data_IF_288287411772
#
_entry.id   IF_288287411772
#
_cell.length_a   1.000
_cell.length_b   1.000
_cell.length_c   1.000
_cell.angle_alpha   90.00
_cell.angle_beta   90.00
_cell.angle_gamma   90.00
#
_symmetry.space_group_name_H-M   'P 1'
#
loop_
_entity.id
_entity.type
_entity.pdbx_description
1 polymer ?
#
# COMPACT_ATOMS: atom_id res chain seq x y z
N UNK A 1 -9.16 -14.93 2.19
CA UNK A 1 -8.88 -13.55 1.71
C UNK A 1 -9.94 -13.11 0.95
N UNK A 2 -11.20 -13.33 2.02
CA UNK A 2 -12.45 -12.23 0.79
C UNK A 2 -12.01 -11.09 0.78
N UNK A 3 -12.25 -10.55 -0.42
CA UNK A 3 -12.25 -8.98 -0.14
C UNK A 3 -13.00 -7.82 0.07
N UNK A 4 -12.78 -6.87 1.05
CA UNK A 4 -13.81 -6.07 1.69
C UNK A 4 -14.85 -5.69 0.57
N UNK A 5 -16.87 -5.13 1.44
CA UNK A 5 -16.88 -4.93 1.02
C UNK A 5 -17.03 -3.60 0.54
N UNK A 6 -17.42 -3.39 -0.96
CA UNK A 6 -17.41 -2.41 -1.94
C UNK A 6 -17.59 -0.74 -1.23
N UNK A 7 -18.65 -0.92 -0.16
CA UNK A 7 -18.78 0.48 0.71
C UNK A 7 -17.61 0.80 1.72
N UNK A 8 -16.73 -0.22 1.93
CA UNK A 8 -15.76 0.22 2.73
C UNK A 8 -14.75 1.11 1.90
N UNK A 9 -14.91 0.11 1.04
CA UNK A 9 -13.31 0.94 0.32
C UNK A 9 -13.95 2.56 -0.52
N UNK A 10 -15.18 2.97 -0.62
CA UNK A 10 -15.65 4.53 -0.89
C UNK A 10 -15.06 5.31 0.53
N UNK A 11 -15.57 4.64 1.52
CA UNK A 11 -15.06 5.18 2.46
C UNK A 11 -13.24 5.67 2.90
N UNK A 12 -12.98 4.78 2.79
CA UNK A 12 -11.32 4.66 2.82
C UNK A 12 -10.76 5.63 1.71
N UNK A 13 -11.41 5.12 0.55
CA UNK A 13 -11.43 6.22 -0.48
C UNK A 13 -11.32 7.59 -0.32
N UNK A 14 -12.43 8.36 0.44
CA UNK A 14 -12.69 9.59 0.80
C UNK A 14 -11.89 9.88 2.40
N UNK A 15 -11.29 8.93 2.76
CA UNK A 15 -10.43 9.42 4.24
C UNK A 15 -9.48 9.89 2.98
N UNK A 16 -8.21 8.96 2.66
CA UNK A 16 -7.34 9.48 1.82
C UNK A 16 -7.47 10.05 1.45
N UNK A 17 -8.28 10.43 0.59
CA UNK A 17 -8.34 12.55 -0.44
C UNK A 17 -8.49 13.58 0.69
N UNK A 18 -8.41 13.21 2.30
CA UNK A 18 -8.98 14.34 3.33
C UNK A 18 -7.18 14.17 3.57
N UNK A 19 -6.69 13.58 3.98
CA UNK A 19 -4.75 13.73 3.86
C UNK A 19 -4.26 14.50 3.37
N UNK A 20 -3.70 16.22 3.70
CA UNK A 20 -2.86 16.70 2.80
C UNK A 20 -1.75 15.65 2.40
N UNK A 21 -1.64 16.00 1.16
CA UNK A 21 -0.17 14.92 0.64
C UNK A 21 0.56 15.33 1.21
N UNK A 22 1.67 14.09 1.49
CA UNK A 22 2.79 14.72 2.70
C UNK A 22 3.29 15.59 1.56
N UNK A 23 3.27 16.53 2.79
CA UNK A 23 4.43 17.71 2.56
C UNK A 23 5.49 17.41 1.47
N UNK A 24 5.77 18.13 0.51
CA UNK A 24 7.22 17.69 -0.44
C UNK A 24 7.97 17.90 0.62
N UNK A 25 9.07 17.08 1.45
CA UNK A 25 10.18 17.19 2.17
C UNK A 25 10.81 18.21 0.85
N UNK A 26 10.77 19.35 1.78
CA UNK A 26 11.38 20.77 0.61
C UNK A 26 12.42 20.25 0.27
N UNK A 27 12.89 19.84 -1.01
CA UNK A 27 14.07 19.81 -1.79
C UNK A 27 14.49 20.82 -1.29
N UNK A 28 15.37 20.86 -0.24
CA UNK A 28 16.95 22.02 -0.44
C UNK A 28 17.28 22.29 -2.41
N UNK A 29 17.26 23.53 -2.20
CA UNK A 29 18.63 24.22 -3.10
C UNK A 29 19.44 23.08 -3.73
N UNK A 30 19.50 22.63 -4.89
CA UNK A 30 20.46 21.70 -4.46
C UNK A 30 22.19 22.50 -4.96
N UNK A 31 22.62 21.67 -4.05
CA UNK A 31 24.34 21.93 -3.55
C UNK A 31 25.05 22.24 -4.49
N UNK A 32 25.73 22.91 -4.94
CA UNK A 32 27.23 22.86 -5.99
C UNK A 32 27.64 21.58 -6.06
N UNK A 33 28.08 20.74 -5.05
CA UNK A 33 27.96 19.45 -5.67
C UNK A 33 27.31 18.55 -6.35
N UNK A 34 26.12 18.74 -6.14
CA UNK A 34 25.20 17.86 -7.02
C UNK A 34 25.02 18.65 -8.44
N UNK A 35 25.37 20.14 -8.45
CA UNK A 35 24.77 20.26 -10.21
C UNK A 35 26.55 20.11 -10.44
N UNK A 36 27.54 19.94 -10.00
CA UNK A 36 28.49 19.73 -10.87
C UNK A 36 28.36 18.28 -11.18
N UNK A 37 27.62 17.46 -10.36
CA UNK A 37 27.45 16.07 -10.97
C UNK A 37 26.74 15.90 -12.15
N UNK A 38 25.23 16.58 -11.70
CA UNK A 38 24.39 16.87 -12.94
C UNK A 38 25.41 16.95 -14.30
N UNK A 39 25.92 18.28 -14.11
CA UNK A 39 26.83 18.39 -15.38
C UNK A 39 27.61 17.33 -16.21
N UNK A 40 28.49 16.71 -14.93
CA UNK A 40 29.19 15.36 -15.50
C UNK A 40 28.14 14.52 -16.12
N UNK A 41 27.17 13.91 -15.97
CA UNK A 41 26.46 13.16 -16.00
C UNK A 41 26.05 12.78 -17.43
N UNK A 42 25.22 14.71 -17.36
CA UNK A 42 25.19 15.28 -18.67
C UNK A 42 25.88 14.92 -19.90
N UNK A 43 27.02 15.68 -19.92
CA UNK A 43 28.45 15.15 -20.64
C UNK A 43 28.26 14.06 -21.00
N UNK A 44 28.94 12.72 -19.90
CA UNK A 44 29.02 11.49 -19.91
C UNK A 44 28.03 11.19 -21.35
N UNK A 45 26.55 11.51 -20.57
CA UNK A 45 25.06 11.16 -21.56
C UNK A 45 25.77 11.52 -22.93
N UNK A 46 26.14 12.82 -23.27
CA UNK A 46 26.17 13.65 -24.68
C UNK A 46 27.17 13.12 -25.03
N UNK A 47 28.47 12.24 -24.59
CA UNK A 47 29.59 11.53 -25.35
C UNK A 47 28.81 10.12 -25.69
N UNK A 48 27.93 9.43 -25.10
CA UNK A 48 27.39 8.29 -25.45
C UNK A 48 25.89 8.74 -26.66
N UNK A 49 25.64 9.42 -26.76
CA UNK A 49 24.50 10.23 -26.97
C UNK A 49 25.30 10.26 -28.75
N UNK A 50 26.88 10.94 -29.02
CA UNK A 50 27.56 11.28 -29.96
C UNK A 50 28.47 10.11 -30.64
N UNK A 51 28.73 8.93 -29.99
CA UNK A 51 29.44 7.97 -30.05
C UNK A 51 29.38 7.39 -31.16
N UNK A 52 28.21 7.48 -32.20
CA UNK A 52 27.99 6.68 -33.17
C UNK A 52 28.06 7.50 -34.20
N UNK A 53 27.80 8.87 -34.37
CA UNK A 53 27.86 10.06 -35.43
C UNK A 53 29.49 10.13 -36.00
N UNK A 54 29.41 10.82 -37.04
CA UNK A 54 30.45 11.20 -37.74
C UNK A 54 30.13 12.57 -38.47
N UNK A 55 31.01 13.53 -39.02
CA UNK A 55 31.10 14.58 -39.34
C UNK A 55 30.22 14.87 -40.21
N UNK A 56 29.28 13.87 -40.49
CA UNK A 56 28.27 13.96 -41.23
C UNK A 56 28.11 14.58 -43.14
N UNK A 57 29.50 13.99 -43.66
CA UNK A 57 30.26 14.57 -44.59
C UNK A 57 30.58 13.04 -45.29
N UNK A 58 29.61 12.83 -46.70
CA UNK A 58 29.80 11.64 -47.70
C UNK A 58 31.18 11.38 -47.84
N UNK A 59 31.92 11.39 -47.30
CA UNK A 59 33.21 10.65 -47.44
C UNK A 59 34.35 10.59 -46.30
N UNK A 60 33.46 10.17 -45.30
CA UNK A 60 34.24 10.16 -43.82
C UNK A 60 35.21 8.98 -43.97
N UNK A 61 36.00 8.41 -45.05
CA UNK A 61 37.25 7.55 -45.38
C UNK A 61 38.02 9.06 -45.38
N UNK A 62 37.66 9.88 -46.28
CA UNK A 62 38.61 10.90 -46.68
C UNK A 62 38.85 11.85 -45.36
N UNK A 63 37.95 12.43 -44.84
CA UNK A 63 38.13 12.86 -43.70
C UNK A 63 38.77 12.64 -42.72
N UNK A 64 38.77 11.21 -42.09
CA UNK A 64 39.43 10.28 -41.17
C UNK A 64 41.28 10.68 -41.54
N UNK A 65 41.19 10.64 -42.56
CA UNK A 65 42.47 10.79 -43.44
C UNK A 65 43.13 11.83 -43.55
N UNK A 66 42.61 12.93 -43.05
CA UNK A 66 43.25 14.37 -43.73
C UNK A 66 42.43 15.48 -42.04
N UNK A 67 41.88 15.00 -41.22
CA UNK A 67 41.51 15.43 -39.77
C UNK A 67 41.59 14.32 -39.03
N UNK A 68 41.30 14.89 -37.82
CA UNK A 68 41.71 14.02 -36.43
C UNK A 68 40.07 13.47 -36.51
N UNK A 69 40.12 11.99 -36.01
CA UNK A 69 38.73 11.25 -35.84
C UNK A 69 37.56 12.03 -34.50
N UNK A 70 36.62 11.91 -35.87
CA UNK A 70 35.04 12.72 -35.32
C UNK A 70 35.10 12.48 -33.43
N UNK A 71 35.53 11.41 -32.80
CA UNK A 71 35.91 11.09 -31.31
C UNK A 71 36.46 12.12 -30.65
N UNK A 72 37.50 12.66 -31.17
CA UNK A 72 38.42 13.46 -30.51
C UNK A 72 38.30 14.61 -31.22
N UNK A 73 37.62 15.03 -31.47
CA UNK A 73 37.20 16.48 -32.49
C UNK A 73 36.36 17.70 -32.01
N UNK A 74 37.58 18.40 -32.25
CA UNK A 74 36.13 19.60 -31.52
C UNK A 74 34.51 20.09 -31.73
N UNK A 75 34.40 19.67 -32.70
CA UNK A 75 32.81 19.62 -33.88
C UNK A 75 32.30 18.70 -32.44
N UNK A 76 32.73 17.45 -31.95
CA UNK A 76 31.69 16.58 -31.18
C UNK A 76 31.98 17.11 -29.60
N UNK A 77 32.96 17.78 -29.27
CA UNK A 77 32.96 18.60 -28.21
C UNK A 77 31.81 19.44 -27.85
N UNK A 78 31.91 20.60 -29.38
CA UNK A 78 30.86 21.73 -29.60
C UNK A 78 29.39 21.04 -29.33
N UNK A 79 29.12 19.84 -29.75
CA UNK A 79 27.83 19.39 -29.97
C UNK A 79 27.14 19.10 -28.83
N UNK A 80 27.85 18.49 -27.72
CA UNK A 80 28.13 17.57 -26.51
C UNK A 80 27.83 19.13 -25.29
N UNK A 81 28.90 20.23 -25.76
CA UNK A 81 28.52 21.44 -25.16
C UNK A 81 27.12 22.09 -25.28
N UNK A 82 26.43 21.85 -26.53
CA UNK A 82 25.29 22.84 -26.77
C UNK A 82 24.10 21.94 -25.99
N UNK A 83 24.59 20.85 -25.85
CA UNK A 83 23.00 19.90 -25.07
C UNK A 83 23.21 19.64 -23.77
N UNK A 84 24.60 20.22 -22.76
CA UNK A 84 24.21 20.13 -21.44
C UNK A 84 23.31 20.70 -20.93
N UNK A 85 22.74 21.70 -20.87
CA UNK A 85 21.97 22.61 -20.20
C UNK A 85 20.34 23.40 -21.17
N UNK A 86 19.17 23.30 -20.62
CA UNK A 86 18.36 23.75 -21.49
C UNK A 86 18.49 25.24 -21.13
N UNK A 87 18.10 25.81 -22.05
CA UNK A 87 17.64 27.38 -22.73
C UNK A 87 17.34 27.64 -21.10
N UNK A 88 16.66 27.44 -20.42
CA UNK A 88 15.74 27.98 -19.43
C UNK A 88 16.75 27.61 -17.90
N UNK A 89 17.80 27.11 -18.08
CA UNK A 89 18.40 26.57 -16.52
C UNK A 89 19.75 27.59 -16.67
N UNK A 90 19.31 28.41 -16.10
CA UNK A 90 20.38 29.75 -16.10
C UNK A 90 21.66 29.63 -15.30
N UNK A 91 21.27 28.79 -13.98
CA UNK A 91 22.51 28.63 -12.89
C UNK A 91 23.19 26.88 -13.90
N UNK A 92 22.79 26.62 -14.41
CA UNK A 92 23.32 25.34 -15.27
C UNK A 92 24.68 25.81 -16.42
N UNK A 93 23.38 26.73 -16.96
CA UNK A 93 24.84 27.19 -18.25
C UNK A 93 25.51 28.65 -17.82
N UNK A 94 25.41 29.09 -16.97
CA UNK A 94 26.53 29.82 -15.86
C UNK A 94 27.64 29.17 -15.74
N UNK A 95 27.48 27.94 -15.11
CA UNK A 95 28.35 27.09 -14.89
C UNK A 95 28.81 26.48 -15.92
N UNK A 96 28.48 26.28 -17.46
CA UNK A 96 28.90 25.58 -18.44
C UNK A 96 29.98 26.79 -19.08
N UNK A 97 29.90 27.95 -19.20
CA UNK A 97 30.40 29.02 -19.62
C UNK A 97 31.35 29.71 -18.25
N UNK A 98 31.47 29.72 -17.42
CA UNK A 98 32.55 29.66 -16.67
C UNK A 98 33.33 28.24 -16.29
N UNK A 99 33.02 27.16 -16.76
CA UNK A 99 34.15 25.80 -17.25
C UNK A 99 34.31 25.66 -17.99
N UNK A 100 34.03 26.14 -19.52
CA UNK A 100 34.31 25.89 -20.69
C UNK A 100 35.93 25.64 -21.12
N UNK A 101 36.53 26.16 -20.84
CA UNK A 101 38.21 26.31 -20.54
C UNK A 101 38.64 24.94 -20.05
N UNK A 102 38.07 24.45 -18.69
CA UNK A 102 38.25 23.46 -17.94
C UNK A 102 37.76 22.03 -18.44
N UNK A 103 36.70 22.02 -19.22
CA UNK A 103 36.45 20.71 -20.17
C UNK A 103 36.72 20.84 -21.26
N UNK A 104 37.36 22.05 -22.19
CA UNK A 104 38.19 21.59 -23.12
C UNK A 104 39.66 21.02 -22.81
N UNK A 105 40.16 21.74 -21.87
CA UNK A 105 41.35 20.99 -21.72
C UNK A 105 41.04 19.73 -21.16
N UNK A 106 40.14 19.04 -20.52
CA UNK A 106 40.26 18.17 -20.12
C UNK A 106 39.76 16.65 -21.57
N UNK A 107 38.91 17.53 -22.48
CA UNK A 107 38.71 17.35 -24.02
C UNK A 107 39.87 16.45 -24.42
N UNK A 108 40.65 17.97 -24.81
CA UNK A 108 41.78 17.11 -25.27
C UNK A 108 42.86 16.33 -25.01
N UNK A 109 42.70 15.53 -23.47
CA UNK A 109 43.85 14.41 -22.93
C UNK A 109 43.89 13.42 -23.86
N UNK A 110 45.22 12.67 -23.94
CA UNK A 110 45.56 11.53 -24.56
C UNK A 110 44.28 10.27 -23.79
N UNK A 111 44.27 10.41 -22.29
CA UNK A 111 43.86 9.15 -21.43
C UNK A 111 42.56 10.87 -20.94
N UNK A 112 41.27 9.68 -21.07
CA UNK A 112 40.02 10.52 -20.37
C UNK A 112 40.06 10.12 -19.04
N UNK A 113 40.47 10.48 -17.80
CA UNK A 113 39.99 10.09 -16.60
C UNK A 113 38.73 10.54 -16.03
N UNK A 114 38.65 9.73 -15.30
CA UNK A 114 36.92 9.61 -15.01
C UNK A 114 36.91 11.51 -14.80
N UNK A 115 35.82 11.98 -15.45
CA UNK A 115 35.29 13.23 -15.33
C UNK A 115 35.01 13.95 -13.98
N UNK A 116 34.65 13.23 -13.51
CA UNK A 116 33.64 13.74 -12.15
C UNK A 116 34.81 13.62 -10.98
N UNK A 117 35.84 12.80 -10.65
CA UNK A 117 36.60 12.72 -10.38
C UNK A 117 37.90 13.66 -10.46
N UNK A 118 38.11 14.20 -11.56
CA UNK A 118 39.00 14.90 -12.48
C UNK A 118 38.22 16.51 -12.13
N UNK A 119 37.47 16.71 -12.44
CA UNK A 119 36.24 17.88 -12.54
C UNK A 119 35.92 18.49 -11.26
N UNK A 120 34.73 17.47 -10.71
CA UNK A 120 34.38 18.19 -9.55
C UNK A 120 35.02 17.69 -8.29
N UNK A 121 36.24 16.94 -8.26
CA UNK A 121 36.90 16.36 -7.08
C UNK A 121 38.57 16.81 -7.22
N UNK A 122 38.58 17.07 -8.25
CA UNK A 122 40.18 17.55 -8.03
C UNK A 122 40.29 18.94 -8.63
N UNK A 123 39.52 19.59 -9.77
CA UNK A 123 39.39 20.76 -10.26
C UNK A 123 39.17 21.83 -10.16
N UNK A 124 37.63 21.84 -9.44
CA UNK A 124 36.69 22.31 -8.64
C UNK A 124 37.08 22.66 -7.25
N UNK A 125 37.02 21.17 -6.87
CA UNK A 125 36.91 20.87 -5.72
C UNK A 125 35.83 20.91 -4.71
N UNK A 126 34.87 20.78 -5.53
CA UNK A 126 33.32 21.11 -5.01
C UNK A 126 32.77 20.06 -4.37
N UNK A 127 33.08 19.09 -4.67
CA UNK A 127 32.57 17.49 -4.54
C UNK A 127 33.98 16.70 -3.98
N UNK A 128 33.38 15.59 -2.85
CA UNK A 128 34.13 14.72 -2.81
C UNK A 128 34.22 13.28 -3.20
N UNK A 129 35.50 12.10 -3.28
CA UNK A 129 35.19 10.72 -3.43
C UNK A 129 33.60 10.43 -2.67
N UNK A 130 33.14 9.04 -3.37
CA UNK A 130 32.34 8.10 -2.80
C UNK A 130 32.69 7.57 -1.67
N UNK A 131 32.04 7.77 -0.23
CA UNK A 131 32.12 7.18 1.12
C UNK A 131 32.83 8.26 1.80
N UNK A 132 33.29 9.71 1.29
CA UNK A 132 33.94 10.54 2.01
C UNK A 132 32.77 11.88 2.09
N UNK A 133 33.08 12.35 3.03
CA UNK A 133 32.11 13.62 3.80
C UNK A 133 33.06 14.83 3.94
N UNK A 134 32.42 16.16 4.32
CA UNK A 134 33.22 17.44 4.70
C UNK A 134 34.25 18.21 3.95
N UNK A 135 34.66 19.02 4.12
CA UNK A 135 35.67 19.94 3.74
C UNK A 135 36.63 19.16 2.94
N UNK A 136 37.64 18.07 4.37
CA UNK A 136 38.73 17.52 4.01
C UNK A 136 38.41 16.30 3.30
N UNK A 137 36.80 15.68 2.90
CA UNK A 137 36.36 14.52 2.30
C UNK A 137 37.04 13.41 3.21
N UNK A 138 36.96 13.40 4.45
CA UNK A 138 37.23 12.48 5.12
C UNK A 138 36.18 11.03 5.08
N UNK A 139 36.76 10.14 5.76
CA UNK A 139 35.70 9.02 5.11
C UNK A 139 34.64 8.82 6.04
N UNK A 140 33.52 8.46 5.40
CA UNK A 140 32.18 8.09 6.60
C UNK A 140 32.34 7.15 7.21
N UNK A 141 31.64 7.36 8.40
CA UNK A 141 31.90 5.72 9.49
C UNK A 141 31.70 4.63 8.68
N UNK A 142 31.94 3.65 9.26
CA UNK A 142 31.77 2.11 8.23
C UNK A 142 33.41 2.33 7.01
N UNK A 143 33.90 3.48 6.39
CA UNK A 143 34.67 3.22 5.69
C UNK A 143 34.03 3.91 4.67
N UNK A 144 34.95 4.04 3.56
CA UNK A 144 34.61 4.68 2.05
C UNK A 144 33.65 4.03 1.04
N UNK A 145 34.77 2.30 1.44
CA UNK A 145 34.06 1.42 0.53
C UNK A 145 32.61 1.19 0.54
N UNK A 146 32.32 0.75 2.37
CA UNK A 146 31.03 0.51 2.79
C UNK A 146 30.27 1.33 3.96
N UNK A 147 30.04 2.72 3.65
CA UNK A 147 29.45 3.46 4.44
C UNK A 147 28.60 2.90 5.29
N UNK A 148 28.56 3.19 6.30
CA UNK A 148 27.29 2.29 7.11
C UNK A 148 27.22 1.40 6.91
N UNK A 149 27.81 0.35 6.84
CA UNK A 149 27.74 -1.30 6.36
C UNK A 149 27.29 -1.37 5.70
N UNK A 150 26.43 -0.47 5.01
CA UNK A 150 26.05 -0.77 3.65
C UNK A 150 24.50 -1.08 4.12
N UNK A 151 24.03 -0.41 5.10
CA UNK A 151 22.85 -0.91 5.70
C UNK A 151 22.17 0.61 6.53
N UNK A 152 23.07 1.99 5.59
CA UNK A 152 22.44 3.30 5.78
C UNK A 152 23.14 4.40 4.79
N UNK A 153 22.96 5.45 5.12
CA UNK A 153 23.08 6.40 4.30
C UNK A 153 24.11 7.74 4.87
N UNK A 154 25.16 8.01 4.53
CA UNK A 154 25.83 8.52 5.10
C UNK A 154 25.59 10.19 4.71
N UNK A 155 25.51 11.20 6.35
CA UNK A 155 25.21 12.25 5.61
C UNK A 155 26.50 13.00 5.23
N UNK A 156 26.37 13.50 4.08
CA UNK A 156 27.28 14.29 3.40
C UNK A 156 28.09 13.43 2.37
N UNK A 157 27.13 12.18 2.26
CA UNK A 157 28.77 11.36 0.88
C UNK A 157 28.57 12.04 0.07
N UNK A 158 30.30 12.33 -0.71
CA UNK A 158 30.17 12.31 -1.73
C UNK A 158 30.47 14.15 -2.20
N UNK A 159 30.19 14.70 -0.59
CA UNK A 159 29.77 16.11 -0.39
C UNK A 159 30.83 16.69 0.16
N UNK A 160 31.16 18.12 0.06
CA UNK A 160 31.86 18.78 0.97
C UNK A 160 31.23 19.45 2.48
N UNK A 161 30.01 18.82 2.45
CA UNK A 161 29.14 19.32 3.84
C UNK A 161 28.67 18.06 4.41
N UNK A 162 27.68 18.35 5.26
CA UNK A 162 27.60 16.93 6.12
C UNK A 162 28.99 16.96 7.38
N UNK A 163 28.17 15.97 8.30
CA UNK A 163 28.88 15.37 9.65
C UNK A 163 29.39 13.72 9.48
N UNK A 164 29.18 13.24 8.13
CA UNK A 164 29.78 11.64 8.07
C UNK A 164 29.09 10.74 9.32
N UNK A 165 27.70 10.79 9.67
CA UNK A 165 26.76 10.02 10.92
C UNK A 165 25.89 9.33 9.83
N UNK A 166 25.71 8.38 10.67
CA UNK A 166 24.90 7.36 9.50
C UNK A 166 23.33 7.36 9.92
N UNK A 167 22.83 7.31 9.03
CA UNK A 167 20.82 6.91 9.18
C UNK A 167 21.09 5.79 8.63
N UNK A 168 20.40 4.85 9.29
CA UNK A 168 20.43 3.37 9.51
C UNK A 168 18.97 3.40 8.63
N UNK A 169 18.79 2.05 7.41
CA UNK A 169 17.63 1.78 6.43
C UNK A 169 16.99 1.08 7.73
N UNK A 170 15.77 0.40 7.46
CA UNK A 170 14.76 0.16 8.11
C UNK A 170 15.21 -1.42 8.75
N UNK A 171 15.04 -1.46 9.92
CA UNK A 171 15.44 -3.17 10.33
C UNK A 171 16.80 -2.88 10.69
N UNK A 172 17.67 -1.54 10.91
CA UNK A 172 18.89 -1.33 11.23
C UNK A 172 19.14 -0.46 12.66
N UNK A 173 19.69 -0.67 13.49
CA UNK A 173 20.16 0.49 14.85
C UNK A 173 21.36 1.09 14.88
N UNK A 174 22.08 1.21 15.58
CA UNK A 174 23.28 1.77 16.24
C UNK A 174 24.09 2.89 15.23
N UNK A 175 25.34 3.24 15.76
CA UNK A 175 26.44 3.93 14.88
C UNK A 175 27.10 3.67 13.50
N UNK A 176 27.01 2.40 13.46
CA UNK A 176 27.29 1.65 12.04
C UNK A 176 25.94 1.26 11.20
N UNK A 177 24.90 0.88 11.61
CA UNK A 177 23.65 0.22 11.33
C UNK A 177 24.04 -1.34 10.92
N UNK A 178 24.55 -1.87 12.18
CA UNK A 178 24.87 -3.16 12.01
C UNK A 178 24.15 -3.73 13.77
N UNK A 179 23.16 -3.50 14.15
CA UNK A 179 22.81 -4.22 14.91
C UNK A 179 21.27 -4.34 14.03
N UNK A 180 20.01 -4.52 14.63
CA UNK A 180 18.93 -5.53 14.43
C UNK A 180 18.31 -4.75 15.54
N UNK A 181 17.16 -3.83 14.48
CA UNK A 181 16.13 -3.17 15.69
C UNK A 181 14.99 -4.27 16.37
N UNK A 182 14.50 -3.99 17.20
CA UNK A 182 13.64 -5.14 17.78
C UNK A 182 12.25 -5.25 16.25
N UNK A 183 12.07 -6.56 16.53
CA UNK A 183 11.69 -6.98 15.41
C UNK A 183 12.54 -7.93 14.18
N UNK A 184 13.66 -7.51 14.27
CA UNK A 184 14.24 -7.86 13.57
C UNK A 184 15.48 -8.98 13.98
N UNK A 185 16.09 -9.96 13.68
CA UNK A 185 17.13 -10.19 14.03
C UNK A 185 18.02 -10.75 12.80
N UNK A 186 19.71 -11.12 12.88
CA UNK A 186 20.21 -10.77 12.22
C UNK A 186 20.45 -12.77 11.74
N UNK A 187 20.38 -13.01 10.41
CA UNK A 187 20.20 -13.56 9.64
C UNK A 187 21.92 -14.39 9.06
N UNK A 188 22.60 -13.36 9.10
CA UNK A 188 23.80 -13.50 9.05
C UNK A 188 24.97 -12.08 9.48
N UNK A 189 25.65 -12.21 10.42
CA UNK A 189 26.44 -11.58 10.80
C UNK A 189 28.12 -11.43 10.42
N UNK A 190 29.07 -10.66 9.73
CA UNK A 190 30.50 -10.63 9.80
C UNK A 190 30.44 -9.29 10.56
N UNK A 191 32.10 -9.18 10.82
CA UNK A 191 32.78 -8.52 11.94
C UNK A 191 32.16 -6.85 11.07
N UNK A 192 32.01 -6.53 9.81
CA UNK A 192 31.23 -5.21 9.60
C UNK A 192 29.88 -4.69 8.74
N UNK A 193 29.34 -5.98 8.74
CA UNK A 193 28.00 -6.05 7.94
C UNK A 193 27.16 -7.47 8.87
N UNK A 194 25.99 -7.00 8.94
CA UNK A 194 24.86 -7.86 9.36
C UNK A 194 23.95 -7.74 7.96
N UNK A 195 22.77 -8.69 8.08
CA UNK A 195 21.58 -8.89 7.44
C UNK A 195 20.64 -8.73 8.39
N UNK A 196 19.73 -8.24 8.30
CA UNK A 196 18.82 -7.65 9.62
C UNK A 196 17.25 -8.46 8.73
N UNK A 197 16.79 -9.46 9.37
CA UNK A 197 15.28 -9.93 8.73
C UNK A 197 13.99 -9.99 9.90
N UNK A 198 13.53 -9.17 9.44
CA UNK A 198 12.41 -9.30 10.14
C UNK A 198 11.94 -10.58 10.61
N UNK A 199 11.54 -10.42 12.06
CA UNK A 199 10.84 -12.14 12.80
C UNK A 199 9.17 -12.08 11.98
N UNK A 200 8.68 -13.44 12.24
CA UNK A 200 7.83 -13.57 12.34
C UNK A 200 6.91 -12.91 12.74
N UNK A 201 5.37 -12.48 12.34
CA UNK A 201 4.60 -11.64 13.18
C UNK A 201 4.10 -11.66 14.29
N UNK A 202 3.98 -13.32 14.64
CA UNK A 202 3.69 -14.28 15.64
C UNK A 202 4.87 -13.57 16.94
N UNK A 203 6.12 -13.33 16.71
CA UNK A 203 7.33 -12.93 17.58
C UNK A 203 7.18 -11.46 17.89
N UNK A 204 7.36 -10.89 19.36
CA UNK A 204 7.91 -9.65 18.90
C UNK A 204 9.85 -9.16 18.89
N UNK A 205 10.16 -10.74 19.73
CA UNK A 205 11.96 -11.09 19.78
C UNK A 205 11.94 -11.87 18.86
N UNK A 206 12.98 -12.15 18.02
CA UNK A 206 13.11 -13.73 17.61
C UNK A 206 15.13 -13.93 17.77
N UNK A 207 15.19 -14.94 18.05
CA UNK A 207 16.59 -15.21 17.43
C UNK A 207 16.80 -16.78 16.97
N UNK A 208 17.65 -16.82 16.32
CA UNK A 208 17.65 -18.70 15.66
C UNK A 208 18.20 -18.83 14.52
N UNK A 209 17.84 -19.69 13.75
CA UNK A 209 18.39 -19.77 12.31
C UNK A 209 17.39 -19.48 11.61
N UNK A 210 16.05 -19.01 12.04
CA UNK A 210 15.04 -18.81 11.40
C UNK A 210 14.00 -17.77 11.86
N UNK A 211 13.52 -16.58 11.17
CA UNK A 211 12.74 -15.82 11.65
C UNK A 211 11.75 -16.48 12.73
N UNK A 212 11.46 -17.73 13.26
CA UNK A 212 10.15 -18.14 13.83
C UNK A 212 10.55 -18.50 15.01
N UNK A 213 11.65 -18.63 15.18
CA UNK A 213 12.73 -18.86 16.46
C UNK A 213 12.41 -18.00 17.50
N UNK A 214 11.18 -17.80 17.93
CA UNK A 214 10.81 -16.50 19.17
C UNK A 214 11.49 -16.76 20.33
N UNK A 215 11.93 -15.63 20.78
CA UNK A 215 12.29 -15.19 22.01
C UNK A 215 11.31 -15.05 23.03
N UNK A 216 10.40 -13.94 22.70
CA UNK A 216 9.14 -13.71 23.15
C UNK A 216 8.17 -12.54 22.18
N UNK A 217 6.82 -13.50 22.54
CA UNK A 217 5.89 -13.40 21.43
C UNK A 217 5.28 -12.41 21.54
N UNK A 218 4.70 -12.01 20.35
CA UNK A 218 3.81 -11.11 20.57
C UNK A 218 2.00 -11.29 21.03
N UNK A 219 1.08 -10.39 21.83
CA UNK A 219 -0.13 -10.62 22.66
C UNK A 219 -0.95 -11.50 21.46
N UNK A 220 -1.58 -12.07 22.20
CA UNK A 220 -2.19 -12.66 21.46
C UNK A 220 -2.08 -14.06 20.75
N UNK A 221 -0.64 -14.85 21.41
CA UNK A 221 0.04 -15.62 20.90
C UNK A 221 0.87 -16.24 22.33
N UNK A 222 1.26 -17.44 21.98
CA UNK A 222 1.86 -18.48 22.99
C UNK A 222 3.02 -19.29 23.13
N UNK A 223 4.14 -18.70 23.60
CA UNK A 223 5.14 -19.22 23.22
C UNK A 223 5.20 -21.09 23.57
N UNK A 224 5.36 -22.07 22.50
CA UNK A 224 5.41 -23.41 21.92
C UNK A 224 7.25 -23.96 21.66
N UNK A 225 7.57 -24.42 22.09
CA UNK A 225 9.15 -24.90 21.80
C UNK A 225 9.74 -24.04 20.62
N UNK A 226 9.99 -22.64 21.77
CA UNK A 226 10.74 -21.40 20.84
C UNK A 226 9.93 -21.12 19.76
N UNK A 227 8.26 -21.38 19.19
CA UNK A 227 7.89 -20.81 18.47
C UNK A 227 6.29 -19.94 18.76
N UNK A 228 5.69 -19.03 18.46
CA UNK A 228 4.78 -18.36 18.79
C UNK A 228 3.68 -19.29 17.94
N UNK A 229 2.28 -19.84 19.06
CA UNK A 229 1.09 -20.06 18.26
C UNK A 229 -0.08 -19.10 18.48
N UNK A 230 -0.33 -18.96 18.12
CA UNK A 230 -2.25 -18.25 17.99
C UNK A 230 -2.41 -18.60 19.03
N UNK A 231 -3.25 -18.37 20.26
CA UNK A 231 -4.31 -18.41 21.12
C UNK A 231 -5.50 -18.52 20.60
N UNK A 232 -6.05 -19.22 20.67
CA UNK A 232 -6.97 -19.90 20.13
C UNK A 232 -8.44 -19.49 21.28
N UNK A 233 -8.60 -17.77 21.46
CA UNK A 233 -9.85 -17.39 22.22
C UNK A 233 -11.22 -17.53 21.93
N UNK A 234 -11.23 -17.99 20.89
CA UNK A 234 -13.38 -18.83 20.90
C UNK A 234 -13.03 -20.13 21.57
N UNK A 235 -11.96 -20.69 21.64
CA UNK A 235 -11.94 -22.14 22.45
C UNK A 235 -11.98 -22.44 23.27
N UNK A 236 -11.91 -20.89 24.39
CA UNK A 236 -11.85 -20.90 25.54
C UNK A 236 -12.96 -21.27 26.44
N UNK A 237 -13.32 -22.15 27.19
CA UNK A 237 -14.37 -22.39 28.55
C UNK A 237 -16.22 -21.10 28.67
N UNK A 238 -15.07 -19.84 28.36
CA UNK A 238 -16.02 -18.44 28.33
C UNK A 238 -15.91 -17.82 26.94
N UNK A 239 -16.34 -18.13 25.76
CA UNK A 239 -15.55 -17.33 24.49
C UNK A 239 -15.55 -15.46 24.75
N UNK A 240 -15.20 -14.58 24.17
CA UNK A 240 -15.27 -13.03 25.02
C UNK A 240 -16.20 -12.49 24.08
N UNK A 241 -17.26 -13.20 23.30
CA UNK A 241 -17.97 -12.12 22.56
C UNK A 241 -19.39 -12.66 23.44
N UNK A 242 -20.25 -11.60 23.23
CA UNK A 242 -21.45 -11.18 23.40
C UNK A 242 -22.59 -12.28 23.53
N UNK A 243 -24.01 -12.69 24.02
CA UNK A 243 -24.68 -13.87 23.34
C UNK A 243 -25.48 -13.59 22.39
N UNK A 244 -25.46 -12.88 21.67
CA UNK A 244 -26.25 -12.17 20.19
C UNK A 244 -24.67 -11.72 19.27
N UNK A 245 -23.69 -12.28 19.05
CA UNK A 245 -22.35 -12.59 18.61
C UNK A 245 -21.97 -13.75 18.79
N UNK A 246 -21.04 -14.35 17.58
CA UNK A 246 -20.27 -15.48 17.49
C UNK A 246 -18.58 -15.29 17.48
N UNK A 247 -17.73 -15.96 18.11
CA UNK A 247 -16.65 -15.59 17.78
C UNK A 247 -16.25 -16.34 16.88
N UNK A 248 -14.67 -15.41 16.18
CA UNK A 248 -13.87 -16.26 15.00
C UNK A 248 -12.59 -15.52 15.60
N UNK A 249 -11.82 -17.27 15.49
CA UNK A 249 -10.15 -16.92 15.73
C UNK A 249 -9.24 -16.06 14.48
N UNK A 250 -8.72 -15.17 15.20
CA UNK A 250 -7.64 -14.52 13.74
C UNK A 250 -6.13 -14.81 14.34
N UNK A 251 -5.20 -14.65 13.30
CA UNK A 251 -4.38 -14.40 14.53
C UNK A 251 -3.75 -12.81 14.83
N UNK A 252 -3.46 -13.83 16.34
CA UNK A 252 -3.26 -12.51 17.17
C UNK A 252 -4.56 -12.11 17.97
N UNK A 253 -5.40 -12.41 17.82
CA UNK A 253 -6.98 -11.99 17.87
C UNK A 253 -7.93 -12.76 17.94
N UNK A 254 -9.16 -12.23 18.57
CA UNK A 254 -10.42 -12.56 17.42
C UNK A 254 -10.94 -11.52 17.23
N UNK A 255 -11.98 -11.88 16.20
CA UNK A 255 -13.25 -11.11 15.79
C UNK A 255 -14.63 -11.39 16.43
N UNK A 256 -15.44 -10.51 16.65
CA UNK A 256 -16.92 -10.74 17.03
C UNK A 256 -18.10 -10.42 16.29
N UNK A 257 -18.67 -11.40 15.34
CA UNK A 257 -19.33 -10.89 14.14
C UNK A 257 -20.94 -11.15 14.75
N UNK A 258 -21.66 -10.35 13.89
CA UNK A 258 -23.39 -10.84 14.86
C UNK A 258 -23.89 -12.14 13.96
N UNK A 259 -24.77 -12.30 15.27
CA UNK A 259 -25.63 -13.43 14.40
C UNK A 259 -26.56 -12.92 13.68
N UNK A 260 -27.14 -13.97 12.52
CA UNK A 260 -28.23 -13.46 11.62
C UNK A 260 -29.94 -12.88 12.45
N UNK A 261 -30.45 -12.32 11.25
CA UNK A 261 -30.99 -11.50 12.07
C UNK A 261 -32.07 -12.39 12.51
N UNK A 262 -32.37 -13.61 12.00
CA UNK A 262 -33.26 -14.81 12.44
C UNK A 262 -32.81 -15.37 14.05
N UNK A 263 -32.01 -15.51 14.24
CA UNK A 263 -31.08 -15.90 15.65
C UNK A 263 -31.46 -15.04 17.13
N UNK A 264 -31.83 -16.04 17.87
CA UNK A 264 -31.92 -15.35 19.24
C UNK A 264 -30.57 -16.48 19.98
N UNK A 265 -29.28 -15.41 19.50
CA UNK A 265 -28.14 -16.52 19.33
C UNK A 265 -27.27 -16.91 18.67
N UNK A 266 -25.98 -17.44 18.52
CA UNK A 266 -25.31 -18.07 17.77
C UNK A 266 -24.33 -18.73 17.27
N UNK A 267 -23.27 -19.48 16.60
CA UNK A 267 -22.12 -20.42 16.61
C UNK A 267 -21.57 -20.17 15.26
N UNK A 268 -22.01 -19.38 14.61
CA UNK A 268 -21.24 -19.33 13.20
C UNK A 268 -22.19 -18.05 12.33
N UNK A 269 -21.45 -18.17 11.17
CA UNK A 269 -22.35 -17.12 9.96
C UNK A 269 -23.58 -17.45 9.58
N UNK A 270 -24.72 -17.22 9.60
CA UNK A 270 -25.75 -17.36 8.85
C UNK A 270 -26.87 -18.17 9.63
N UNK A 271 -28.03 -18.44 9.32
CA UNK A 271 -29.33 -18.78 9.90
C UNK A 271 -29.36 -20.49 10.12
N UNK A 272 -28.01 -20.90 9.57
CA UNK A 272 -28.27 -22.50 9.77
C UNK A 272 -27.38 -22.20 11.35
N UNK A 273 -26.49 -21.45 11.65
CA UNK A 273 -25.59 -21.62 12.84
C UNK A 273 -26.61 -20.92 14.04
N UNK A 274 -27.57 -20.97 13.90
CA UNK A 274 -28.35 -20.38 15.06
C UNK A 274 -28.46 -20.89 16.16
N UNK A 275 -28.12 -21.01 17.14
CA UNK A 275 -28.59 -21.98 18.59
C UNK A 275 -30.08 -21.88 19.04
N UNK A 276 -31.14 -20.55 18.74
CA UNK A 276 -32.35 -20.92 18.91
C UNK A 276 -32.83 -19.50 17.59
N UNK A 277 -34.27 -20.02 17.30
CA UNK A 277 -34.66 -19.09 16.04
C UNK A 277 -35.47 -17.64 17.03
N UNK A 278 -35.74 -16.95 16.25
CA UNK A 278 -36.60 -15.53 16.64
C UNK A 278 -38.16 -16.39 16.44
N UNK A 279 -39.12 -15.14 17.39
CA UNK A 279 -40.06 -15.91 16.75
C UNK A 279 -40.95 -15.55 15.69
N UNK A 280 -42.05 -16.76 15.29
CA UNK A 280 -42.45 -16.33 13.56
C UNK A 280 -41.32 -16.94 12.63
N UNK A 281 -40.15 -17.65 13.23
CA UNK A 281 -38.94 -18.89 12.32
C UNK A 281 -39.21 -20.16 13.68
N UNK A 282 -39.00 -20.80 12.64
CA UNK A 282 -38.01 -22.45 12.86
C UNK A 282 -37.76 -22.89 12.54
N UNK A 283 -36.89 -24.09 12.48
CA UNK A 283 -35.78 -24.81 12.17
C UNK A 283 -36.21 -26.16 11.07
N UNK A 284 -35.98 -25.37 9.72
CA UNK A 284 -36.33 -26.30 8.78
C UNK A 284 -34.78 -26.30 7.72
N UNK A 285 -34.94 -27.74 7.90
CA UNK A 285 -34.26 -28.50 7.25
C UNK A 285 -32.19 -28.21 7.97
N UNK A 286 -32.52 -27.77 9.47
CA UNK A 286 -31.19 -27.00 9.89
C UNK A 286 -30.92 -25.54 10.16
N UNK A 287 -31.70 -24.62 9.21
CA UNK A 287 -31.80 -23.21 9.21
C UNK A 287 -32.71 -22.42 10.25
N UNK A 288 -32.91 -21.11 10.23
CA UNK A 288 -33.74 -21.08 10.68
C UNK A 288 -34.42 -20.15 9.69
N UNK A 289 -36.05 -20.68 8.97
CA UNK A 289 -36.86 -20.20 8.15
C UNK A 289 -38.04 -19.95 8.78
N UNK A 290 -38.52 -18.74 7.95
CA UNK A 290 -40.05 -18.24 7.80
C UNK A 290 -40.76 -19.21 8.12
N UNK A 291 -41.92 -19.12 9.23
CA UNK A 291 -43.22 -19.94 9.35
C UNK A 291 -44.23 -19.13 8.40
N UNK A 292 -44.48 -20.08 7.34
CA UNK A 292 -45.50 -19.57 6.34
C UNK A 292 -46.78 -19.99 7.38
N UNK A 293 -47.60 -18.74 8.36
CA UNK A 293 -48.88 -19.01 8.54
C UNK A 293 -49.95 -19.65 7.50
N UNK A 294 -49.76 -19.04 6.35
CA UNK A 294 -50.49 -19.40 5.76
C UNK A 294 -51.04 -20.50 5.21
N UNK A 295 -49.54 -21.19 4.90
CA UNK A 295 -49.86 -22.82 4.63
C UNK A 295 -50.13 -23.62 5.53
N UNK A 296 -50.22 -23.04 6.57
CA UNK A 296 -50.45 -23.98 7.93
C UNK A 296 -51.96 -24.59 7.80
N UNK A 297 -52.35 -25.69 8.63
CA UNK A 297 -53.42 -26.48 8.32
C UNK A 297 -54.77 -25.73 9.47
N UNK A 298 -54.13 -24.98 10.15
CA UNK A 298 -54.66 -23.66 10.84
C UNK A 298 -54.92 -22.78 10.06
N UNK A 299 -56.51 -22.12 10.17
CA UNK A 299 -56.73 -20.60 9.59
C UNK A 299 -55.56 -20.16 10.06
N UNK A 300 -54.87 -19.27 9.47
CA UNK A 300 -54.03 -17.96 10.84
C UNK A 300 -55.25 -16.51 10.43
N UNK A 301 -55.56 -16.76 9.25
CA UNK A 301 -56.95 -15.64 9.46
C UNK A 301 -57.70 -15.99 9.92
N UNK A 302 -58.34 -14.62 10.44
CA UNK A 302 -59.88 -14.93 11.78
C UNK A 302 -60.97 -14.82 10.61
N UNK A 303 -60.77 -14.18 9.51
CA UNK A 303 -62.27 -13.93 9.43
C UNK A 303 -62.83 -14.71 7.91
N UNK A 304 -64.06 -14.42 7.53
CA UNK A 304 -64.09 -15.29 6.22
C UNK A 304 -64.06 -14.65 4.75
N UNK A 305 -63.13 -14.96 4.19
CA UNK A 305 -63.08 -14.38 2.48
C UNK A 305 -62.56 -13.92 2.65
N UNK A 306 -61.30 -13.48 3.62
CA UNK A 306 -59.85 -12.57 3.78
C UNK A 306 -58.77 -13.29 3.10
N UNK A 307 -58.03 -12.45 2.64
CA UNK A 307 -56.55 -13.00 1.96
C UNK A 307 -55.34 -12.82 2.59
N UNK A 308 -54.98 -14.22 2.94
CA UNK A 308 -53.64 -14.13 3.73
C UNK A 308 -52.28 -13.81 2.96
N UNK A 309 -51.33 -12.88 3.35
CA UNK A 309 -50.01 -12.94 2.37
C UNK A 309 -49.25 -13.36 3.89
N UNK A 310 -48.32 -14.11 3.65
CA UNK A 310 -46.95 -14.31 4.45
C UNK A 310 -45.96 -13.30 4.68
N UNK A 311 -45.42 -13.31 5.74
CA UNK A 311 -44.36 -12.06 5.55
C UNK A 311 -43.22 -12.33 6.74
N UNK A 312 -42.24 -12.07 6.45
CA UNK A 312 -40.91 -12.28 7.18
C UNK A 312 -40.74 -11.83 8.58
N UNK A 313 -41.24 -13.19 9.49
CA UNK A 313 -41.94 -13.27 10.92
C UNK A 313 -43.02 -13.12 11.68
N UNK A 314 -43.86 -12.97 10.47
CA UNK A 314 -45.38 -12.98 10.70
C UNK A 314 -46.19 -12.85 9.30
N UNK A 315 -47.86 -12.36 9.67
CA UNK A 315 -48.20 -12.84 7.71
C UNK A 315 -49.50 -11.66 7.94
N UNK A 316 -49.93 -11.04 7.58
CA UNK A 316 -50.95 -10.01 7.20
C UNK A 316 -52.54 -10.79 6.59
N UNK A 317 -53.24 -10.30 6.73
CA UNK A 317 -54.74 -11.01 6.49
C UNK A 317 -55.44 -9.44 5.71
N UNK A 318 -55.71 -9.62 4.31
CA UNK A 318 -56.66 -8.09 3.94
C UNK A 318 -57.58 -8.91 3.33
N UNK A 319 -58.71 -7.93 2.79
CA UNK A 319 -59.97 -8.17 2.43
C UNK A 319 -59.60 -7.89 0.58
N UNK A 320 -60.36 -8.70 0.12
CA UNK A 320 -59.89 -8.52 -1.50
C UNK A 320 -60.29 -7.49 -1.99
N UNK A 321 -60.03 -6.84 -2.60
CA UNK A 321 -60.32 -5.19 -3.59
C UNK A 321 -62.24 -5.56 -4.10
N UNK A 322 -62.98 -4.36 -2.99
CA UNK A 322 -64.36 -4.08 -3.43
C UNK A 322 -64.98 -4.92 -2.27
N UNK A 323 -64.02 -5.42 -1.14
CA UNK A 323 -64.62 -5.83 -0.09
C UNK A 323 -64.37 -4.83 1.06
N UNK A 324 -65.26 -4.89 2.00
CA UNK A 324 -65.78 -3.99 3.37
C UNK A 324 -65.02 -5.02 4.76
N UNK A 325 -64.15 -4.30 5.14
CA UNK A 325 -64.09 -4.86 6.50
C UNK A 325 -65.34 -5.13 7.63
N UNK A 326 -65.36 -6.60 8.13
CA UNK A 326 -66.58 -6.68 9.14
C UNK A 326 -66.06 -7.41 10.05
N UNK A 327 -66.40 -7.77 11.07
CA UNK A 327 -66.30 -8.52 12.31
C UNK A 327 -66.30 -9.72 12.29
N UNK A 328 -66.31 -10.42 11.27
CA UNK A 328 -66.68 -11.84 10.89
C UNK A 328 -66.18 -12.25 9.83
N UNK A 329 -66.09 -11.55 8.72
CA UNK A 329 -65.99 -11.18 7.23
C UNK A 329 -65.74 -10.20 6.17
N UNK A 330 -64.81 -10.22 5.22
CA UNK A 330 -64.90 -9.59 4.76
C UNK A 330 -66.39 -9.87 3.42
N UNK A 331 -67.01 -8.34 3.30
CA UNK A 331 -68.60 -8.66 2.70
C UNK A 331 -68.14 -7.14 1.37
N UNK A 332 -68.93 -8.10 0.26
CA UNK A 332 -68.60 -7.21 -1.00
C UNK A 332 -69.24 -5.70 -0.94
N UNK A 333 -68.73 -4.60 -0.91
CA UNK A 333 -69.43 -3.44 -1.21
C UNK A 333 -70.01 -3.40 -2.41
N UNK A 334 -71.65 -3.03 -2.28
CA UNK A 334 -72.58 -3.12 -3.28
C UNK A 334 -72.94 -1.50 -3.91
N UNK A 335 -71.66 -0.73 -4.60
CA UNK A 335 -71.41 0.40 -5.11
C UNK A 335 -72.19 0.13 -6.52
N UNK A 336 -73.51 0.28 -7.22
CA UNK A 336 -74.15 0.59 -8.21
C UNK A 336 -74.13 -0.09 -9.39
N UNK A 337 -74.55 -1.43 -9.07
CA UNK A 337 -74.85 -2.35 -9.75
C UNK A 337 -73.39 -3.02 -10.62
N UNK A 338 -72.81 -2.92 -10.72
CA UNK A 338 -71.64 -3.83 -11.31
C UNK A 338 -70.31 -4.48 -11.10
N UNK A 339 -70.45 -5.62 -11.32
CA UNK A 339 -69.50 -6.41 -10.41
C UNK A 339 -67.88 -6.22 -11.52
N UNK A 340 -67.39 -4.87 -10.36
CA UNK A 340 -65.58 -4.83 -10.68
C UNK A 340 -64.69 -6.09 -10.50
N UNK A 341 -64.10 -6.96 -11.75
CA UNK A 341 -63.40 -8.09 -11.61
C UNK A 341 -62.19 -7.77 -10.80
N UNK A 342 -61.52 -9.09 -10.44
CA UNK A 342 -60.54 -8.03 -9.02
C UNK A 342 -59.09 -7.83 -10.15
N UNK A 343 -58.66 -6.81 -10.11
CA UNK A 343 -57.53 -6.29 -10.47
C UNK A 343 -56.23 -7.35 -9.95
N UNK A 344 -55.40 -7.37 -9.98
CA UNK A 344 -53.86 -8.01 -9.86
C UNK A 344 -53.64 -7.25 -9.09
N UNK A 345 -53.02 -7.56 -7.68
CA UNK A 345 -52.23 -6.86 -6.30
C UNK A 345 -51.46 -6.08 -7.17
N UNK A 346 -51.64 -4.74 -7.24
CA UNK A 346 -50.35 -3.72 -7.35
C UNK A 346 -49.44 -4.17 -6.57
N UNK A 347 -47.91 -4.51 -6.75
CA UNK A 347 -47.08 -4.62 -6.29
C UNK A 347 -46.91 -3.42 -5.51
N UNK A 348 -46.92 -3.20 -3.96
CA UNK A 348 -46.46 -2.49 -3.24
C UNK A 348 -45.19 -2.51 -3.39
N UNK A 349 -44.17 -2.16 -3.92
CA UNK A 349 -43.05 -2.17 -3.64
C UNK A 349 -42.68 -1.32 -2.81
N UNK A 350 -42.23 -2.22 -1.34
CA UNK A 350 -41.67 -1.63 -0.14
C UNK A 350 -40.49 -0.79 -0.78
N UNK A 351 -40.36 0.31 -1.09
CA UNK A 351 -38.99 0.82 -0.96
C UNK A 351 -37.91 0.47 -0.04
N UNK A 352 -36.95 -0.65 -0.53
CA UNK A 352 -36.07 0.45 0.59
C UNK A 352 -35.46 1.53 0.66
N UNK A 353 -35.83 2.31 2.14
CA UNK A 353 -34.86 3.58 2.24
C UNK A 353 -33.48 2.34 2.67
N UNK A 354 -32.80 2.48 1.40
CA UNK A 354 -31.57 2.87 1.59
C UNK A 354 -30.98 4.20 2.09
N UNK A 355 -31.21 4.28 3.44
CA UNK A 355 -30.63 5.64 3.72
C UNK A 355 -29.01 5.03 3.71
N UNK A 356 -28.56 6.44 2.95
CA UNK A 356 -27.33 6.66 3.03
C UNK A 356 -26.54 6.65 4.09
N UNK A 357 -25.20 6.29 4.50
CA UNK A 357 -24.06 6.42 4.98
C UNK A 357 -22.79 5.67 5.00
#
# INVERSE_FOLDING_TARGET
MRPPPRSAIGLLLLLLLLLPPPAPVAAGKPTTCQKCQTLVDKFNQGMANTAKKNFGGGNTAWEEKTLSKYEFSEIRFLEIMESLCDSNDFECNQMVEQQEEQLEVWWLKKEHPDLFSWFCVHTLKVCCPPGTYGPDCRACQGGSKRPCSGNGHCSGDGSRQGDGSCQCHAGYKGQLCVDCMDGYFSSLRNETHSICTACDESCKTCSGPTNRHCDECEMGWVLVKDACVDVDECAAETPPCSDTQYCENVNGSYTCEECDSTCVGCTGEGPANCKECISGYTKESGQCADIDECSLAEKACRRKNENCYNTPGSFVCVCPDGFEETEEACVQTVEGGECIPPRPPSFVYFHNATSSH
#
